data_IF_861689840787
#
_entry.id   IF_861689840787
#
_cell.length_a   1.000
_cell.length_b   1.000
_cell.length_c   1.000
_cell.angle_alpha   90.00
_cell.angle_beta   90.00
_cell.angle_gamma   90.00
#
_symmetry.space_group_name_H-M   'P 1'
#
loop_
_entity.id
_entity.type
_entity.pdbx_description
1 polymer ?
#
# COMPACT_ATOMS: atom_id res chain seq x y z
N UNK A 1 2.91 17.15 -9.28
CA UNK A 1 2.01 16.71 -8.28
C UNK A 1 0.81 15.67 -8.14
N UNK A 2 -0.06 16.20 -9.26
CA UNK A 2 -1.74 15.81 -9.44
C UNK A 2 -0.96 14.32 -10.11
N UNK A 3 -0.59 14.70 -11.16
CA UNK A 3 0.23 13.40 -12.23
C UNK A 3 0.69 11.88 -11.25
N UNK A 4 1.68 12.47 -10.33
CA UNK A 4 2.15 11.29 -9.41
C UNK A 4 1.76 10.63 -8.85
N UNK A 5 0.11 11.16 -8.13
CA UNK A 5 -0.99 10.38 -7.40
C UNK A 5 -1.93 9.36 -8.32
N UNK A 6 -1.82 10.20 -9.47
CA UNK A 6 -2.15 8.84 -10.95
C UNK A 6 -1.67 7.47 -10.99
N UNK A 7 -0.23 7.63 -10.66
CA UNK A 7 0.82 6.44 -11.01
C UNK A 7 0.85 5.73 -10.08
N UNK A 8 0.38 6.45 -8.67
CA UNK A 8 0.88 5.31 -7.87
C UNK A 8 -1.07 4.72 -7.49
N UNK A 9 -1.66 5.11 -8.05
CA UNK A 9 -3.68 4.42 -7.93
C UNK A 9 -2.99 3.79 -8.70
N UNK A 10 -2.32 3.73 -10.08
CA UNK A 10 -2.29 2.56 -10.85
C UNK A 10 -1.61 1.37 -10.61
N UNK A 11 -0.51 1.61 -9.71
CA UNK A 11 0.24 0.31 -8.90
C UNK A 11 -0.93 -0.28 -7.75
N UNK A 12 -1.95 -0.28 -7.23
CA UNK A 12 -2.67 -0.23 -6.08
C UNK A 12 -3.10 -1.73 -6.55
N UNK A 13 -4.02 -1.85 -7.74
CA UNK A 13 -4.64 -3.20 -8.34
C UNK A 13 -2.79 -4.21 -8.78
N UNK A 14 -2.07 -3.86 -8.95
CA UNK A 14 -0.98 -4.26 -9.35
C UNK A 14 -0.60 -5.30 -7.79
N UNK A 15 -0.86 -4.88 -6.63
CA UNK A 15 -0.61 -5.55 -5.68
C UNK A 15 -1.57 -5.82 -5.14
N UNK A 16 -2.83 -6.42 -5.41
CA UNK A 16 -4.08 -6.79 -5.03
C UNK A 16 -3.87 -8.31 -5.85
N UNK A 17 -4.65 -9.15 -5.37
CA UNK A 17 -4.64 -10.53 -5.55
C UNK A 17 -5.48 -10.25 -7.06
N UNK A 18 -4.81 -11.44 -7.59
CA UNK A 18 -5.06 -11.30 -9.10
C UNK A 18 -6.30 -11.29 -9.78
N UNK A 19 -7.06 -10.70 -10.44
CA UNK A 19 -8.30 -11.12 -11.32
C UNK A 19 -8.53 -10.92 -12.47
N UNK A 20 -9.15 -11.20 -13.27
CA UNK A 20 -9.46 -11.05 -14.81
C UNK A 20 -8.81 -9.98 -15.59
N UNK A 21 -8.82 -8.88 -14.79
CA UNK A 21 -8.54 -7.44 -15.28
C UNK A 21 -6.97 -7.53 -15.26
N UNK A 22 -6.67 -8.20 -14.58
CA UNK A 22 -4.80 -8.10 -14.01
C UNK A 22 -3.95 -7.73 -15.20
N UNK A 23 -4.14 -8.51 -16.44
CA UNK A 23 -3.72 -7.94 -17.60
C UNK A 23 -3.44 -6.40 -18.21
N UNK A 24 -4.95 -6.30 -17.78
CA UNK A 24 -5.55 -4.67 -18.34
C UNK A 24 -4.83 -3.81 -17.28
N UNK A 25 -4.90 -3.90 -16.05
CA UNK A 25 -3.87 -2.93 -15.22
C UNK A 25 -2.94 -2.90 -15.33
N UNK A 26 -2.47 -4.40 -15.51
CA UNK A 26 -0.28 -4.09 -15.84
C UNK A 26 -0.29 -2.95 -17.47
N UNK A 27 -0.96 -3.05 -18.16
CA UNK A 27 -0.91 -2.35 -19.24
C UNK A 27 -0.91 -0.73 -19.09
N UNK A 28 -2.06 -0.66 -18.11
CA UNK A 28 -2.02 0.54 -17.92
C UNK A 28 -1.33 1.37 -17.06
N UNK A 29 -0.70 0.57 -16.28
CA UNK A 29 0.39 1.08 -15.31
C UNK A 29 2.04 1.49 -16.13
N UNK A 30 1.87 0.04 -16.99
CA UNK A 30 2.61 1.10 -18.05
C UNK A 30 2.76 1.88 -18.84
N UNK A 31 1.72 2.59 -19.21
CA UNK A 31 1.53 3.95 -19.87
C UNK A 31 1.65 4.66 -19.21
N UNK A 32 1.43 4.88 -18.18
CA UNK A 32 1.23 5.46 -16.76
C UNK A 32 2.94 6.29 -17.23
N UNK A 33 3.42 4.90 -16.79
CA UNK A 33 4.79 4.69 -16.10
C UNK A 33 6.11 4.86 -17.57
N UNK A 34 5.27 5.43 -18.73
CA UNK A 34 6.51 5.94 -19.59
C UNK A 34 7.71 6.40 -19.30
N UNK A 35 7.39 7.09 -18.61
CA UNK A 35 9.26 8.20 -17.98
C UNK A 35 9.83 7.67 -17.00
N UNK A 36 9.23 6.52 -17.00
CA UNK A 36 10.05 6.17 -15.63
C UNK A 36 10.98 4.78 -16.12
N UNK A 37 11.88 5.01 -16.39
CA UNK A 37 12.50 3.94 -17.12
C UNK A 37 12.85 2.31 -16.20
N UNK A 38 13.15 2.74 -14.86
CA UNK A 38 13.51 1.62 -14.04
C UNK A 38 12.26 1.01 -13.54
N UNK A 39 10.82 1.73 -13.38
CA UNK A 39 9.71 1.21 -13.02
C UNK A 39 9.10 0.28 -13.97
N UNK A 40 9.46 1.42 -15.43
CA UNK A 40 8.91 0.56 -16.63
C UNK A 40 9.77 -0.76 -17.05
N UNK A 41 10.61 -1.05 -16.53
CA UNK A 41 11.62 -2.29 -16.84
C UNK A 41 11.13 -3.47 -15.83
N UNK A 42 10.71 -2.96 -14.60
CA UNK A 42 9.94 -4.34 -14.44
C UNK A 42 8.23 -4.31 -14.54
N UNK A 43 7.72 -3.73 -14.48
CA UNK A 43 6.51 -3.56 -15.25
C UNK A 43 6.59 -4.48 -16.26
N UNK A 44 7.47 -4.36 -17.42
CA UNK A 44 7.68 -5.05 -18.78
C UNK A 44 7.98 -6.60 -18.19
N UNK A 45 8.64 -6.70 -17.12
CA UNK A 45 8.68 -7.98 -16.88
C UNK A 45 7.47 -8.67 -16.52
N UNK A 46 6.46 -8.37 -15.51
CA UNK A 46 5.44 -8.49 -14.99
C UNK A 46 4.65 -8.85 -16.16
N UNK A 47 4.71 -7.78 -17.70
CA UNK A 47 3.96 -8.11 -18.55
C UNK A 47 4.40 -9.62 -19.06
N UNK A 48 5.11 -9.52 -19.21
CA UNK A 48 5.71 -10.90 -19.89
C UNK A 48 5.43 -12.26 -18.90
N UNK A 49 5.23 -11.93 -17.73
CA UNK A 49 4.87 -13.14 -16.84
C UNK A 49 3.13 -13.23 -17.07
N UNK A 50 2.91 -12.34 -16.94
CA UNK A 50 1.30 -12.19 -17.22
C UNK A 50 0.95 -13.42 -18.45
N UNK A 51 1.79 -12.54 -19.34
CA UNK A 51 1.14 -13.48 -20.45
C UNK A 51 1.29 -15.11 -21.31
N UNK A 52 2.49 -15.39 -20.00
CA UNK A 52 3.28 -16.74 -19.85
C UNK A 52 2.49 -17.35 -19.49
N UNK A 53 1.08 -17.15 -18.06
CA UNK A 53 0.98 -17.54 -17.50
C UNK A 53 -0.51 -17.56 -16.94
N UNK A 54 -1.45 -18.44 -16.58
CA UNK A 54 -2.71 -18.86 -16.47
C UNK A 54 -3.02 -17.97 -15.31
N UNK A 55 -4.35 -17.83 -15.03
CA UNK A 55 -5.25 -17.03 -13.84
C UNK A 55 -4.82 -17.85 -12.32
N UNK A 56 -4.65 -19.13 -12.37
CA UNK A 56 -3.89 -20.17 -11.02
C UNK A 56 -2.73 -19.64 -11.09
N UNK A 57 -1.52 -19.73 -12.04
CA UNK A 57 -0.21 -19.81 -11.49
C UNK A 57 -0.30 -18.73 -10.81
N UNK A 58 -0.63 -17.45 -11.41
CA UNK A 58 -0.92 -15.86 -10.46
C UNK A 58 -1.04 -15.67 -9.59
N UNK A 59 -2.17 -16.58 -9.29
CA UNK A 59 -2.78 -16.47 -7.84
C UNK A 59 -1.85 -17.64 -7.20
N UNK A 60 -1.40 -18.29 -7.24
CA UNK A 60 -0.66 -19.06 -6.63
C UNK A 60 0.99 -18.60 -6.22
N UNK A 61 1.39 -17.51 -7.58
CA UNK A 61 2.36 -16.35 -7.01
C UNK A 61 2.31 -15.45 -6.67
N UNK A 62 0.77 -15.13 -6.29
CA UNK A 62 0.41 -13.96 -5.33
C UNK A 62 0.96 -14.47 -3.88
N UNK A 63 -0.45 -15.52 -3.79
CA UNK A 63 -0.29 -15.99 -2.52
C UNK A 63 1.82 -16.42 -2.04
N UNK A 64 2.61 -17.00 -2.41
CA UNK A 64 3.49 -17.38 -2.61
C UNK A 64 4.17 -16.08 -1.69
N UNK A 65 4.39 -15.18 -2.71
CA UNK A 65 5.13 -13.72 -2.94
C UNK A 65 4.23 -12.75 -1.58
N UNK A 66 3.51 -12.73 -1.09
CA UNK A 66 2.84 -11.86 -0.53
C UNK A 66 2.23 -12.33 0.86
N UNK A 67 1.26 -13.17 0.79
CA UNK A 67 0.78 -13.38 1.81
C UNK A 67 0.94 -14.42 2.77
N UNK A 68 1.74 -15.06 3.00
CA UNK A 68 2.99 -16.40 3.12
C UNK A 68 4.46 -15.10 3.74
N UNK A 69 4.70 -14.80 2.92
CA UNK A 69 6.11 -14.21 3.48
C UNK A 69 5.96 -12.79 4.19
N UNK A 70 6.33 -13.00 5.34
CA UNK A 70 5.97 -11.87 6.35
C UNK A 70 6.36 -10.58 6.19
N UNK A 71 7.88 -10.86 5.51
CA UNK A 71 9.01 -9.49 5.49
C UNK A 71 8.40 -8.59 3.64
N UNK A 72 7.62 -9.66 3.11
CA UNK A 72 6.93 -8.42 2.13
C UNK A 72 5.36 -8.51 2.44
N UNK A 73 4.86 -8.14 3.59
CA UNK A 73 3.46 -8.23 4.10
C UNK A 73 3.00 -6.89 3.33
N UNK A 74 1.43 -6.54 3.33
CA UNK A 74 1.54 -5.29 2.52
C UNK A 74 0.81 -4.29 3.72
N UNK A 75 0.88 -4.75 4.75
CA UNK A 75 0.09 -4.21 5.63
C UNK A 75 1.79 -3.12 6.06
N UNK A 76 1.05 -1.62 5.64
CA UNK A 76 1.87 -0.56 6.07
C UNK A 76 2.32 -0.39 7.70
N UNK A 77 1.71 -0.46 8.35
CA UNK A 77 1.89 -0.55 10.03
C UNK A 77 2.29 -1.53 10.36
N UNK A 78 2.78 -2.47 10.05
CA UNK A 78 3.22 -3.94 10.33
C UNK A 78 4.59 -3.45 10.20
N UNK A 79 4.93 -3.27 8.79
CA UNK A 79 5.88 -2.71 7.78
C UNK A 79 6.91 -1.66 8.86
N UNK A 80 6.17 -0.73 9.70
CA UNK A 80 6.96 0.47 10.19
C UNK A 80 6.91 0.08 12.11
N UNK A 81 5.64 -0.71 11.99
CA UNK A 81 5.81 -0.47 14.03
C UNK A 81 5.66 -1.82 14.16
N UNK A 82 5.53 -3.14 13.55
CA UNK A 82 5.72 -4.43 13.56
C UNK A 82 4.54 -4.76 14.76
N UNK A 83 4.67 -5.44 15.65
CA UNK A 83 3.56 -6.27 16.39
C UNK A 83 3.28 -5.04 17.54
N UNK A 84 3.62 -3.83 17.67
CA UNK A 84 3.74 -2.55 18.95
C UNK A 84 2.50 -2.27 18.46
N UNK A 85 2.01 -1.22 20.04
CA UNK A 85 0.04 -0.72 19.97
C UNK A 85 0.16 0.44 19.15
N UNK A 86 1.41 1.31 18.82
CA UNK A 86 1.81 2.35 17.71
C UNK A 86 0.63 1.60 16.61
N UNK A 87 1.01 0.58 16.20
CA UNK A 87 0.25 -0.20 14.67
C UNK A 87 -1.53 -0.24 15.37
N UNK A 88 -1.75 -0.26 16.18
CA UNK A 88 -3.23 0.02 16.50
C UNK A 88 -3.66 1.44 16.12
N UNK A 89 -2.80 2.21 16.90
CA UNK A 89 -3.31 3.75 16.79
C UNK A 89 -2.79 4.75 15.30
N UNK A 90 -2.18 3.44 14.57
CA UNK A 90 -2.32 3.87 12.96
C UNK A 90 -3.16 3.10 12.14
N UNK A 91 -4.05 2.14 12.75
CA UNK A 91 -4.94 1.72 12.09
C UNK A 91 -6.47 2.79 12.15
N UNK A 92 -6.38 3.04 13.34
CA UNK A 92 -7.54 4.10 13.75
C UNK A 92 -7.25 5.11 12.75
N UNK A 93 -6.04 5.99 13.07
CA UNK A 93 -5.99 6.78 12.10
C UNK A 93 -6.35 6.88 10.33
N UNK A 94 -5.62 5.86 10.28
CA UNK A 94 -6.09 5.40 8.61
C UNK A 94 -7.42 4.53 8.37
N UNK A 95 -8.33 4.29 9.20
CA UNK A 95 -9.75 3.99 9.26
C UNK A 95 -10.30 5.71 9.05
N UNK A 96 -9.71 6.51 9.89
CA UNK A 96 -10.18 7.68 10.48
C UNK A 96 -10.25 8.73 8.66
N UNK A 97 -9.27 8.59 8.22
CA UNK A 97 -8.64 8.93 6.72
C UNK A 97 -9.79 8.68 5.72
N UNK A 98 -9.74 7.36 5.78
CA UNK A 98 -10.41 6.42 4.36
C UNK A 98 -12.43 6.96 3.97
N UNK A 99 -12.80 7.25 5.94
CA UNK A 99 -14.28 7.15 6.22
C UNK A 99 -13.94 8.96 5.91
N UNK A 100 -13.19 9.64 5.45
CA UNK A 100 -13.68 11.41 5.06
C UNK A 100 -12.97 11.68 4.02
N UNK A 101 -12.85 10.48 3.27
CA UNK A 101 -12.54 10.59 1.51
C UNK A 101 -13.79 9.99 1.54
N UNK A 102 -14.35 9.12 1.73
CA UNK A 102 -15.74 8.14 1.62
C UNK A 102 -15.04 6.94 0.58
N UNK A 103 -14.06 6.62 1.42
CA UNK A 103 -13.34 5.16 1.07
C UNK A 103 -13.38 4.06 1.88
N UNK A 104 -13.34 2.86 1.67
CA UNK A 104 -13.79 2.09 2.69
C UNK A 104 -12.51 0.54 2.64
N UNK A 105 -12.09 0.20 3.01
CA UNK A 105 -10.82 -0.85 3.18
C UNK A 105 -11.19 -2.54 2.73
N UNK A 106 -12.45 -2.18 2.88
CA UNK A 106 -13.09 -3.57 2.20
C UNK A 106 -12.84 -4.96 3.15
N UNK A 107 -12.65 -5.72 2.63
CA UNK A 107 -12.00 -7.06 3.62
C UNK A 107 -10.63 -7.07 4.42
N UNK A 108 -10.00 -6.14 3.90
CA UNK A 108 -8.67 -5.55 3.80
C UNK A 108 -8.30 -5.09 5.39
N UNK A 109 -7.13 -4.83 6.24
CA UNK A 109 -6.89 -3.70 7.28
C UNK A 109 -6.61 -2.57 6.78
N UNK A 110 -7.17 -1.20 7.79
CA UNK A 110 -6.94 0.16 7.32
C UNK A 110 -5.46 0.69 6.54
N UNK A 111 -4.75 -0.12 7.15
CA UNK A 111 -3.03 -0.45 6.51
C UNK A 111 -2.47 -1.14 5.59
N UNK A 112 -3.71 -1.49 4.60
CA UNK A 112 -2.77 -2.18 3.32
C UNK A 112 -2.68 -1.31 2.41
N UNK A 113 -1.39 -1.69 1.81
CA UNK A 113 -0.64 -1.18 1.06
C UNK A 113 -1.59 -0.38 -0.33
N UNK A 114 -1.95 -1.49 -0.86
CA UNK A 114 -3.20 -0.61 -1.93
C UNK A 114 -3.97 0.10 -1.89
N UNK A 115 -4.32 -0.20 -0.68
CA UNK A 115 -5.86 1.09 0.01
C UNK A 115 -4.97 2.31 -0.14
N UNK A 116 -3.67 2.39 0.83
CA UNK A 116 -3.28 3.25 0.94
C UNK A 116 -2.41 4.42 0.01
N UNK A 117 -2.05 3.59 -1.10
CA UNK A 117 -2.12 4.11 -2.32
C UNK A 117 -3.26 5.43 -2.88
N UNK A 118 -4.14 4.52 -3.32
CA UNK A 118 -5.34 4.70 -3.44
C UNK A 118 -6.03 6.31 -2.75
N UNK A 119 -5.74 5.99 -1.30
CA UNK A 119 -6.26 7.36 -0.25
C UNK A 119 -5.06 8.63 -0.97
N UNK A 120 -3.92 8.58 -1.22
CA UNK A 120 -2.91 9.21 -1.11
C UNK A 120 -3.64 10.30 -2.52
N UNK A 121 -4.31 9.36 -3.39
CA UNK A 121 -4.76 10.33 -4.57
C UNK A 121 -6.13 10.74 -4.27
N UNK A 122 -7.00 10.62 -3.44
CA UNK A 122 -8.08 10.76 -2.73
C UNK A 122 -7.81 11.87 -1.67
N UNK A 123 -6.96 12.31 -1.25
CA UNK A 123 -6.72 13.40 -0.06
C UNK A 123 -6.15 14.64 -0.85
N UNK A 124 -6.20 15.52 -0.55
CA UNK A 124 -6.08 16.79 -0.48
C UNK A 124 -3.95 16.65 -0.59
N UNK A 125 -3.85 17.28 -1.77
CA UNK A 125 -2.62 17.10 -2.42
C UNK A 125 -1.65 17.06 -1.09
N UNK A 126 -0.91 17.88 -0.14
CA UNK A 126 -0.52 18.05 0.92
C UNK A 126 -0.52 17.44 2.25
N UNK A 127 -1.55 16.63 2.55
CA UNK A 127 -1.83 15.43 3.39
C UNK A 127 -1.64 14.15 2.44
N UNK A 128 -1.28 13.96 1.31
CA UNK A 128 -1.23 12.89 0.10
C UNK A 128 -0.25 12.27 0.44
N UNK A 129 0.56 13.93 0.18
CA UNK A 129 2.57 13.95 -0.18
C UNK A 129 2.96 13.98 1.75
N UNK A 130 2.37 14.32 2.36
CA UNK A 130 2.47 13.70 3.54
C UNK A 130 2.42 12.24 4.21
N UNK A 131 1.68 11.77 3.92
CA UNK A 131 1.28 10.10 3.77
C UNK A 131 2.48 9.61 3.17
N UNK A 132 2.52 9.95 1.73
CA UNK A 132 3.70 8.87 1.23
C UNK A 132 4.76 8.99 2.02
N UNK A 133 5.25 9.96 1.93
CA UNK A 133 6.68 10.64 2.54
C UNK A 133 7.00 10.08 4.02
N UNK A 134 6.26 9.85 4.69
CA UNK A 134 6.13 9.55 6.18
C UNK A 134 5.93 8.49 6.49
N UNK A 135 5.20 7.37 5.84
CA UNK A 135 4.51 6.22 5.90
C UNK A 135 4.78 5.39 4.71
N UNK A 136 4.46 5.90 3.28
CA UNK A 136 4.45 4.60 2.34
C UNK A 136 5.87 4.54 1.97
N UNK A 137 6.58 5.97 1.59
CA UNK A 137 7.92 5.35 1.02
C UNK A 137 8.92 4.53 2.27
N UNK A 138 8.82 5.04 3.64
CA UNK A 138 9.34 3.77 4.53
C UNK A 138 8.78 2.73 4.86
N UNK A 139 7.97 2.35 4.54
CA UNK A 139 7.28 1.26 4.68
C UNK A 139 7.64 0.32 3.19
N UNK A 140 7.51 0.71 2.15
CA UNK A 140 7.62 0.17 0.70
C UNK A 140 9.19 -0.21 0.60
N UNK A 141 10.07 0.86 1.09
CA UNK A 141 11.73 0.53 1.48
C UNK A 141 11.85 -0.45 2.10
N UNK A 142 10.95 -1.04 3.27
CA UNK A 142 11.40 -2.18 4.47
C UNK A 142 10.78 -3.63 3.45
N UNK A 143 9.80 -3.67 3.01
CA UNK A 143 9.03 -4.39 2.32
C UNK A 143 10.01 -5.05 1.12
N UNK A 144 10.97 -4.20 0.61
CA UNK A 144 11.49 -4.42 -0.46
C UNK A 144 12.75 -5.14 0.02
N UNK A 145 13.38 -5.07 1.11
CA UNK A 145 14.58 -5.65 1.73
C UNK A 145 14.36 -6.74 1.49
N UNK A 146 12.43 -7.25 1.67
CA UNK A 146 12.48 -8.71 1.94
C UNK A 146 12.33 -9.55 0.22
N UNK A 147 12.41 -8.89 -0.81
CA UNK A 147 12.44 -8.99 -2.49
C UNK A 147 13.70 -9.06 -2.59
N UNK A 148 14.25 -10.07 -3.36
CA UNK A 148 15.28 -10.24 -4.20
C UNK A 148 15.17 -9.54 -5.59
N UNK A 149 16.13 -8.64 -5.82
CA UNK A 149 16.20 -7.47 -6.82
C UNK A 149 15.94 -8.01 -8.14
N UNK A 150 16.62 -9.67 -8.32
CA UNK A 150 16.15 -10.68 -9.38
C UNK A 150 14.50 -11.68 -9.57
N UNK A 151 13.88 -10.93 -8.55
CA UNK A 151 12.90 -11.78 -8.37
C UNK A 151 11.93 -11.13 -9.69
N UNK A 152 10.99 -12.54 -9.68
CA UNK A 152 10.05 -12.78 -11.41
C UNK A 152 8.60 -12.74 -10.29
N UNK A 153 7.93 -12.88 -11.37
CA UNK A 153 5.93 -12.81 -11.18
C UNK A 153 6.32 -11.45 -10.82
N UNK A 154 4.96 -11.69 -9.64
CA UNK A 154 4.14 -10.70 -9.28
C UNK A 154 5.21 -10.12 -8.06
N UNK A 155 6.38 -10.27 -8.00
CA UNK A 155 7.12 -9.28 -6.91
C UNK A 155 7.65 -8.26 -7.79
N UNK A 156 7.53 -8.34 -9.20
CA UNK A 156 7.77 -7.56 -9.91
C UNK A 156 7.34 -6.02 -9.66
N UNK A 157 5.76 -5.91 -9.33
CA UNK A 157 5.02 -5.16 -9.17
C UNK A 157 5.43 -4.31 -8.22
N UNK A 158 6.04 -4.71 -7.43
CA UNK A 158 6.42 -4.29 -5.73
C UNK A 158 7.96 -3.28 -6.01
N UNK A 159 9.01 -4.25 -7.08
CA UNK A 159 10.22 -3.82 -7.59
C UNK A 159 9.99 -2.01 -8.04
N UNK A 160 8.71 -2.15 -8.95
CA UNK A 160 8.62 -1.11 -9.97
C UNK A 160 8.32 -0.09 -9.12
N UNK A 161 7.05 -0.20 -8.15
CA UNK A 161 6.82 0.45 -7.36
C UNK A 161 7.71 1.36 -6.53
N UNK A 162 8.64 0.45 -5.89
CA UNK A 162 10.08 0.57 -5.44
C UNK A 162 10.85 2.12 -5.97
N UNK A 163 10.67 1.37 -7.31
CA UNK A 163 11.94 2.29 -8.04
C UNK A 163 10.78 3.90 -8.60
N UNK A 164 9.60 3.71 -9.25
CA UNK A 164 8.91 4.93 -8.69
C UNK A 164 8.91 6.04 -7.62
N UNK A 165 8.74 5.12 -6.29
CA UNK A 165 8.99 6.13 -5.10
C UNK A 165 10.49 6.54 -4.88
N UNK A 166 11.12 5.80 -4.89
CA UNK A 166 12.61 6.20 -4.71
C UNK A 166 12.80 7.41 -5.95
N UNK A 167 12.12 6.83 -7.16
CA UNK A 167 12.77 8.49 -7.81
C UNK A 167 12.07 9.49 -8.17
N UNK A 168 10.46 9.21 -7.40
CA UNK A 168 9.69 10.75 -7.18
C UNK A 168 9.48 11.30 -5.95
N UNK A 169 9.80 10.72 -5.07
CA UNK A 169 9.31 10.87 -3.23
C UNK A 169 10.35 10.96 -2.36
N UNK A 170 10.56 11.58 -1.50
CA UNK A 170 11.36 11.69 -0.29
C UNK A 170 10.52 10.46 1.05
N UNK A 171 11.93 9.68 0.96
CA UNK A 171 11.72 8.83 2.40
C UNK A 171 12.08 9.83 3.63
N UNK A 172 10.99 10.35 4.49
CA UNK A 172 11.39 10.86 5.40
C UNK A 172 11.56 10.00 6.71
N UNK A 173 10.94 8.93 6.88
CA UNK A 173 11.17 7.66 7.75
C UNK A 173 12.30 6.98 7.46
N UNK A 174 13.14 7.36 7.77
CA UNK A 174 14.67 6.71 8.10
C UNK A 174 14.15 6.48 9.60
N UNK A 175 14.25 5.24 9.90
CA UNK A 175 13.91 5.03 10.96
C UNK A 175 14.65 5.59 12.41
N UNK A 176 13.86 6.56 12.50
CA UNK A 176 14.15 7.48 13.80
C UNK A 176 13.39 7.06 14.85
N UNK A 177 13.92 6.28 15.85
CA UNK A 177 12.88 5.84 17.36
C UNK A 177 12.99 7.21 17.57
N UNK A 178 13.38 8.53 17.42
CA UNK A 178 12.16 9.75 17.75
C UNK A 178 10.97 9.93 16.87
N UNK A 179 11.19 9.06 16.07
CA UNK A 179 9.55 9.78 15.23
C UNK A 179 8.43 8.66 16.06
N UNK A 180 9.00 7.97 17.12
CA UNK A 180 8.12 7.47 18.27
C UNK A 180 7.44 8.47 19.19
N UNK A 181 7.61 9.75 19.36
CA UNK A 181 7.07 10.32 19.93
C UNK A 181 6.37 11.61 19.24
N UNK A 182 6.82 11.97 17.88
CA UNK A 182 6.57 12.89 16.74
C UNK A 182 5.81 12.51 15.93
N UNK A 183 4.47 11.80 15.58
CA UNK A 183 4.13 11.79 14.82
C UNK A 183 2.97 12.97 14.97
N UNK A 184 3.23 14.12 13.95
CA UNK A 184 2.97 14.98 13.97
C UNK A 184 1.44 14.58 13.23
N UNK A 185 0.18 15.27 13.98
CA UNK A 185 -1.63 14.90 13.39
C UNK A 185 -1.22 14.87 12.81
N UNK A 186 -1.66 14.23 11.74
CA UNK A 186 -2.12 14.13 9.98
C UNK A 186 -3.51 14.22 10.88
N UNK A 187 -4.41 13.88 11.81
CA UNK A 187 -5.24 14.54 12.26
C UNK A 187 -5.41 15.44 13.00
N UNK A 188 -5.05 16.67 12.82
CA UNK A 188 -5.34 17.37 13.65
C UNK A 188 -6.58 18.19 12.89
N UNK A 189 -7.96 17.84 13.83
CA UNK A 189 -9.00 18.24 13.39
C UNK A 189 -10.16 17.18 13.56
N UNK A 190 -9.59 15.71 13.68
CA UNK A 190 -10.27 14.50 14.33
C UNK A 190 -10.56 14.50 15.87
N UNK A 191 -12.06 15.40 15.90
CA UNK A 191 -12.13 14.70 17.26
C UNK A 191 -12.95 13.56 17.29
N UNK A 192 -12.24 12.50 18.35
CA UNK A 192 -13.19 11.21 18.54
C UNK A 192 -14.18 11.47 19.34
N UNK A 193 -15.30 10.99 18.39
CA UNK A 193 -16.40 10.67 19.29
C UNK A 193 -17.31 9.39 19.72
N UNK A 194 -16.96 9.37 21.02
CA UNK A 194 -17.46 8.30 21.66
C UNK A 194 -18.45 7.03 21.06
N UNK A 195 -19.20 7.42 19.95
CA UNK A 195 -19.75 6.96 19.53
C UNK A 195 -19.37 5.82 18.55
N UNK A 196 -17.89 6.09 18.10
CA UNK A 196 -17.56 5.14 17.07
C UNK A 196 -16.60 3.65 18.03
N UNK A 197 -16.92 3.82 19.02
CA UNK A 197 -16.66 2.24 19.67
C UNK A 197 -17.70 1.14 19.82
N UNK A 198 -19.07 2.22 19.62
CA UNK A 198 -20.96 0.67 19.74
C UNK A 198 -20.51 0.46 18.34
N UNK A 199 -19.85 1.26 17.08
CA UNK A 199 -20.09 0.01 16.25
C UNK A 199 -19.00 -0.86 16.15
N UNK A 200 -17.99 -1.03 16.51
CA UNK A 200 -16.89 -2.39 16.55
C UNK A 200 -17.53 -3.23 17.71
N UNK A 201 -18.81 -2.61 18.48
CA UNK A 201 -19.45 -4.27 19.64
C UNK A 201 -20.33 -4.80 18.89
N UNK A 202 -20.61 -5.09 17.59
CA UNK A 202 -21.83 -5.55 16.83
C UNK A 202 -21.34 -6.62 16.00
N UNK A 203 -20.56 -7.11 16.68
CA UNK A 203 -19.64 -8.88 16.47
C UNK A 203 -20.11 -9.91 16.76
N UNK A 204 -20.37 -9.58 18.16
CA UNK A 204 -20.61 -10.85 18.87
C UNK A 204 -22.08 -11.73 19.33
N UNK A 205 -22.06 -12.45 18.01
CA UNK A 205 -23.77 -13.12 18.09
C UNK A 205 -23.00 -14.41 19.58
N UNK A 206 -24.16 -14.36 20.37
CA UNK A 206 -24.34 -14.87 21.41
C UNK A 206 -25.88 -15.96 20.90
N UNK A 207 -25.29 -17.30 20.54
CA UNK A 207 -26.00 -18.39 20.14
C UNK A 207 -26.16 -19.00 21.81
N UNK A 208 -27.37 -18.90 22.01
CA UNK A 208 -28.07 -20.00 23.40
C UNK A 208 -28.72 -21.28 22.26
#
# INVERSE_FOLDING_TARGET
MAASFQILKAFAPLLRYPSERFPQQVESALLLCAHEPQARGYLEQLKNFVAAHDSWALEEDYTRTFDINPAVAMDVGFQLFGLAYKRGEFLVKMQGALRRVGMDAGTELADHLPTLLELCAALPADEGLQLMEECLAPAIKKMLEGVPKDAKGLATAALALGEYVAANYRCLGEANPDLQDEAHDITEGYEYSPGDLDDLRLGVNRHE
#
